data_IF_420729102083
#
_entry.id   IF_420729102083
#
_cell.length_a   1.000
_cell.length_b   1.000
_cell.length_c   1.000
_cell.angle_alpha   90.00
_cell.angle_beta   90.00
_cell.angle_gamma   90.00
#
_symmetry.space_group_name_H-M   'P 1'
#
loop_
_entity.id
_entity.type
_entity.pdbx_description
1 polymer ?
2 non-polymer ?
3 non-polymer ?
4 water ?
#
# COMPACT_ATOMS: atom_id res chain seq x y z
N UNK A 5 -8.65 -2.54 13.01
CA UNK A 5 -7.92 -1.42 12.41
C UNK A 5 -6.73 -0.98 13.27
N UNK A 6 -5.66 -0.53 12.65
CA UNK A 6 -4.38 -0.38 13.32
C UNK A 6 -4.32 0.98 14.02
N UNK A 7 -3.97 0.96 15.32
CA UNK A 7 -3.72 2.18 16.08
C UNK A 7 -4.85 3.20 15.93
N UNK A 8 -6.09 2.69 15.95
CA UNK A 8 -7.24 3.56 15.72
C UNK A 8 -7.23 4.73 16.68
N UNK A 9 -7.06 4.44 17.97
CA UNK A 9 -7.04 5.49 18.98
C UNK A 9 -5.96 6.53 18.68
N UNK A 10 -4.77 6.08 18.33
CA UNK A 10 -3.68 7.00 18.04
C UNK A 10 -3.97 7.81 16.79
N UNK A 11 -4.53 7.17 15.76
CA UNK A 11 -4.89 7.88 14.54
C UNK A 11 -5.87 9.01 14.86
N UNK A 12 -6.97 8.69 15.53
CA UNK A 12 -7.96 9.71 15.86
C UNK A 12 -7.34 10.77 16.74
N UNK A 13 -6.49 10.36 17.68
CA UNK A 13 -5.81 11.32 18.54
C UNK A 13 -4.94 12.27 17.72
N UNK A 14 -4.13 11.71 16.82
CA UNK A 14 -3.27 12.54 15.99
C UNK A 14 -4.06 13.42 15.05
N UNK A 15 -5.14 12.89 14.46
CA UNK A 15 -5.97 13.73 13.59
C UNK A 15 -6.68 14.81 14.37
N UNK A 16 -7.07 14.51 15.61
CA UNK A 16 -7.79 15.45 16.47
C UNK A 16 -8.95 16.14 15.75
N UNK A 17 -9.95 15.38 15.28
CA UNK A 17 -11.06 16.00 14.54
C UNK A 17 -11.88 16.90 15.44
N UNK A 18 -12.19 18.09 14.92
CA UNK A 18 -13.02 19.05 15.60
C UNK A 18 -14.24 19.39 14.75
N UNK A 19 -15.22 20.02 15.40
CA UNK A 19 -16.43 20.48 14.72
C UNK A 19 -16.11 21.37 13.53
N UNK A 20 -16.80 21.14 12.41
CA UNK A 20 -16.67 22.00 11.25
C UNK A 20 -15.49 21.73 10.35
N UNK A 21 -14.72 20.66 10.59
CA UNK A 21 -13.49 20.40 9.86
C UNK A 21 -13.73 19.38 8.74
N UNK A 22 -12.73 19.25 7.85
CA UNK A 22 -12.83 18.48 6.61
C UNK A 22 -11.64 17.53 6.52
N UNK A 23 -11.89 16.27 6.17
CA UNK A 23 -10.89 15.21 6.20
C UNK A 23 -10.89 14.39 4.91
N UNK A 24 -9.72 13.83 4.61
CA UNK A 24 -9.54 12.87 3.52
C UNK A 24 -8.92 11.60 4.09
N UNK A 25 -9.66 10.51 3.98
CA UNK A 25 -9.14 9.18 4.31
C UNK A 25 -8.79 8.56 2.96
N UNK A 26 -7.49 8.51 2.64
CA UNK A 26 -7.05 8.04 1.34
C UNK A 26 -7.08 6.52 1.21
N UNK A 27 -7.36 5.80 2.29
CA UNK A 27 -7.26 4.36 2.35
C UNK A 27 -8.44 3.83 3.17
N UNK A 28 -9.66 4.07 2.66
CA UNK A 28 -10.84 3.81 3.48
C UNK A 28 -10.90 2.37 3.97
N UNK A 29 -10.55 1.41 3.11
CA UNK A 29 -10.55 0.02 3.56
C UNK A 29 -11.92 -0.46 4.01
N UNK A 30 -11.98 -1.04 5.21
CA UNK A 30 -13.27 -1.45 5.76
C UNK A 30 -13.99 -0.31 6.46
N UNK A 31 -13.39 0.88 6.50
CA UNK A 31 -13.99 2.02 7.13
C UNK A 31 -13.66 2.17 8.59
N UNK A 32 -12.76 1.33 9.13
CA UNK A 32 -12.50 1.37 10.56
C UNK A 32 -12.09 2.74 11.05
N UNK A 33 -11.09 3.33 10.41
CA UNK A 33 -10.63 4.64 10.87
C UNK A 33 -11.67 5.72 10.61
N UNK A 34 -12.29 5.72 9.43
CA UNK A 34 -13.29 6.74 9.15
C UNK A 34 -14.44 6.69 10.15
N UNK A 35 -14.90 5.49 10.52
CA UNK A 35 -15.97 5.39 11.49
C UNK A 35 -15.53 5.91 12.86
N UNK A 36 -14.30 5.58 13.27
CA UNK A 36 -13.80 6.07 14.55
C UNK A 36 -13.70 7.59 14.57
N UNK A 37 -13.29 8.19 13.44
CA UNK A 37 -13.28 9.65 13.35
C UNK A 37 -14.69 10.20 13.54
N UNK A 38 -15.68 9.59 12.85
CA UNK A 38 -17.06 10.06 12.95
C UNK A 38 -17.60 9.92 14.37
N UNK A 39 -17.28 8.81 15.04
CA UNK A 39 -17.74 8.65 16.42
C UNK A 39 -17.13 9.71 17.33
N UNK A 40 -15.91 10.15 17.05
CA UNK A 40 -15.30 11.19 17.86
C UNK A 40 -15.95 12.54 17.59
N UNK A 41 -16.15 12.88 16.32
CA UNK A 41 -16.77 14.14 15.94
C UNK A 41 -17.57 13.90 14.68
N UNK A 42 -18.90 13.96 14.77
CA UNK A 42 -19.72 13.71 13.61
C UNK A 42 -20.00 14.96 12.78
N UNK A 43 -19.75 16.16 13.32
CA UNK A 43 -19.99 17.38 12.56
C UNK A 43 -18.76 17.69 11.70
N UNK A 44 -18.57 16.84 10.69
CA UNK A 44 -17.40 16.93 9.81
C UNK A 44 -17.84 16.63 8.39
N UNK A 45 -16.92 16.84 7.46
CA UNK A 45 -17.03 16.33 6.10
C UNK A 45 -15.79 15.48 5.85
N UNK A 46 -15.97 14.29 5.31
CA UNK A 46 -14.87 13.36 5.10
C UNK A 46 -14.99 12.73 3.72
N UNK A 47 -13.95 12.91 2.91
CA UNK A 47 -13.83 12.22 1.63
C UNK A 47 -13.12 10.90 1.85
N UNK A 48 -13.75 9.82 1.38
CA UNK A 48 -13.29 8.45 1.62
C UNK A 48 -12.88 7.83 0.29
N UNK A 49 -11.57 7.64 0.10
CA UNK A 49 -11.01 7.13 -1.15
C UNK A 49 -10.48 5.72 -0.97
N UNK A 50 -10.59 4.91 -2.04
CA UNK A 50 -9.91 3.63 -2.08
C UNK A 50 -9.83 3.19 -3.53
N UNK A 51 -8.74 2.51 -3.91
CA UNK A 51 -8.67 1.97 -5.26
C UNK A 51 -9.44 0.67 -5.42
N UNK A 52 -9.83 0.04 -4.31
CA UNK A 52 -10.49 -1.25 -4.37
C UNK A 52 -12.01 -1.07 -4.43
N UNK A 53 -12.67 -1.56 -5.50
CA UNK A 53 -14.15 -1.56 -5.52
C UNK A 53 -14.82 -2.07 -4.26
N UNK A 54 -14.28 -3.12 -3.65
CA UNK A 54 -14.91 -3.66 -2.44
C UNK A 54 -14.89 -2.63 -1.32
N UNK A 55 -13.77 -1.93 -1.14
CA UNK A 55 -13.71 -0.89 -0.10
C UNK A 55 -14.59 0.30 -0.45
N UNK A 56 -14.56 0.72 -1.73
CA UNK A 56 -15.37 1.86 -2.15
C UNK A 56 -16.86 1.61 -1.90
N UNK A 57 -17.33 0.37 -2.15
CA UNK A 57 -18.75 0.11 -1.91
C UNK A 57 -19.10 0.21 -0.42
N UNK A 58 -18.16 -0.17 0.46
CA UNK A 58 -18.42 0.04 1.88
C UNK A 58 -18.50 1.52 2.21
N UNK A 59 -17.65 2.34 1.59
CA UNK A 59 -17.73 3.78 1.77
C UNK A 59 -19.05 4.36 1.28
N UNK A 60 -19.55 3.86 0.13
CA UNK A 60 -20.86 4.31 -0.34
C UNK A 60 -21.97 3.93 0.65
N UNK A 61 -21.93 2.69 1.15
CA UNK A 61 -22.90 2.28 2.18
C UNK A 61 -22.84 3.21 3.39
N UNK A 62 -21.63 3.51 3.87
CA UNK A 62 -21.49 4.38 5.01
C UNK A 62 -22.06 5.76 4.71
N UNK A 63 -21.90 6.23 3.47
CA UNK A 63 -22.50 7.51 3.08
C UNK A 63 -24.03 7.50 3.15
N UNK A 64 -24.66 6.32 3.12
CA UNK A 64 -26.11 6.27 3.27
C UNK A 64 -26.52 6.47 4.73
N UNK A 65 -25.66 6.07 5.68
CA UNK A 65 -25.91 6.36 7.08
C UNK A 65 -25.45 7.76 7.46
N UNK A 66 -24.36 8.23 6.86
CA UNK A 66 -23.83 9.57 7.13
C UNK A 66 -23.86 10.42 5.84
N UNK A 67 -25.05 10.75 5.34
CA UNK A 67 -25.12 11.48 4.07
C UNK A 67 -24.58 12.90 4.13
N UNK A 68 -24.71 13.59 5.27
CA UNK A 68 -24.14 14.92 5.40
C UNK A 68 -22.62 14.91 5.35
N UNK A 69 -22.01 13.82 5.81
CA UNK A 69 -20.57 13.79 6.07
C UNK A 69 -19.75 13.13 4.95
N UNK A 70 -20.12 11.91 4.54
CA UNK A 70 -19.23 11.05 3.76
C UNK A 70 -19.38 11.33 2.28
N UNK A 71 -18.25 11.43 1.58
CA UNK A 71 -18.20 11.50 0.12
C UNK A 71 -17.26 10.42 -0.36
N UNK A 72 -17.81 9.36 -0.93
CA UNK A 72 -17.02 8.19 -1.30
C UNK A 72 -16.44 8.37 -2.69
N UNK A 73 -15.21 7.92 -2.88
CA UNK A 73 -14.48 8.08 -4.13
C UNK A 73 -13.75 6.80 -4.47
N UNK A 74 -13.85 6.39 -5.73
CA UNK A 74 -13.19 5.18 -6.22
C UNK A 74 -12.00 5.59 -7.06
N UNK A 75 -10.80 5.26 -6.58
CA UNK A 75 -9.61 5.67 -7.31
C UNK A 75 -8.31 5.42 -6.59
N UNK A 76 -7.24 5.41 -7.38
CA UNK A 76 -5.88 5.28 -6.88
C UNK A 76 -5.39 6.61 -6.31
N UNK A 77 -4.37 6.53 -5.44
CA UNK A 77 -3.68 7.75 -5.03
C UNK A 77 -3.35 8.61 -6.23
N UNK A 78 -2.88 8.00 -7.31
CA UNK A 78 -2.46 8.76 -8.47
C UNK A 78 -3.63 9.42 -9.18
N UNK A 79 -4.86 9.00 -8.89
CA UNK A 79 -6.05 9.59 -9.47
C UNK A 79 -6.72 10.57 -8.51
N UNK A 80 -6.20 10.70 -7.28
CA UNK A 80 -6.92 11.43 -6.24
C UNK A 80 -7.00 12.92 -6.54
N UNK A 81 -5.93 13.51 -7.10
CA UNK A 81 -5.96 14.94 -7.39
C UNK A 81 -7.07 15.26 -8.39
N UNK A 82 -7.15 14.48 -9.47
CA UNK A 82 -8.20 14.69 -10.46
C UNK A 82 -9.59 14.50 -9.85
N UNK A 83 -9.75 13.45 -9.04
CA UNK A 83 -11.04 13.18 -8.39
C UNK A 83 -11.44 14.36 -7.51
N UNK A 84 -10.51 14.86 -6.71
CA UNK A 84 -10.84 15.95 -5.79
C UNK A 84 -11.20 17.22 -6.55
N UNK A 85 -10.44 17.54 -7.60
CA UNK A 85 -10.74 18.74 -8.37
C UNK A 85 -12.09 18.63 -9.05
N UNK A 86 -12.42 17.44 -9.57
CA UNK A 86 -13.72 17.26 -10.19
C UNK A 86 -14.85 17.35 -9.17
N UNK A 87 -14.57 16.96 -7.92
CA UNK A 87 -15.52 17.11 -6.82
C UNK A 87 -15.58 18.54 -6.26
N UNK A 88 -14.85 19.48 -6.86
CA UNK A 88 -14.89 20.85 -6.40
C UNK A 88 -13.96 21.17 -5.25
N UNK A 89 -13.17 20.21 -4.77
CA UNK A 89 -12.28 20.44 -3.65
C UNK A 89 -11.05 21.16 -4.15
N UNK A 90 -10.77 22.31 -3.57
CA UNK A 90 -9.64 23.18 -3.84
C UNK A 90 -8.42 22.77 -3.01
N UNK A 91 -7.22 23.07 -3.51
CA UNK A 91 -6.01 22.89 -2.69
C UNK A 91 -6.11 23.66 -1.37
N UNK A 92 -5.44 23.16 -0.35
CA UNK A 92 -5.41 23.85 0.92
C UNK A 92 -6.71 23.79 1.71
N UNK A 93 -7.45 22.70 1.59
CA UNK A 93 -8.78 22.56 2.18
C UNK A 93 -8.79 21.71 3.46
N UNK A 94 -8.07 20.61 3.48
CA UNK A 94 -8.29 19.58 4.50
C UNK A 94 -7.62 19.91 5.83
N UNK A 95 -8.37 19.70 6.91
CA UNK A 95 -7.79 19.72 8.25
C UNK A 95 -6.98 18.46 8.56
N UNK A 96 -7.25 17.35 7.86
CA UNK A 96 -6.51 16.13 8.09
C UNK A 96 -6.56 15.19 6.90
N UNK A 97 -5.46 14.50 6.65
CA UNK A 97 -5.40 13.46 5.62
C UNK A 97 -4.79 12.22 6.25
N UNK A 98 -5.38 11.06 5.95
CA UNK A 98 -4.98 9.79 6.54
C UNK A 98 -4.57 8.83 5.44
N UNK A 99 -3.45 8.15 5.63
CA UNK A 99 -2.99 7.09 4.75
C UNK A 99 -2.56 5.91 5.62
N UNK A 100 -3.35 4.85 5.59
CA UNK A 100 -3.07 3.60 6.29
C UNK A 100 -2.72 2.59 5.20
N UNK A 101 -1.42 2.37 4.98
CA UNK A 101 -0.97 1.77 3.73
C UNK A 101 -1.09 0.24 3.75
N UNK A 102 -1.14 -0.34 2.55
CA UNK A 102 -1.12 -1.79 2.42
C UNK A 102 -2.47 -2.39 2.07
N UNK A 103 -2.76 -3.57 2.62
CA UNK A 103 -3.97 -4.35 2.31
C UNK A 103 -5.05 -4.19 3.35
N UNK A 104 -6.30 -4.25 2.89
CA UNK A 104 -7.44 -4.27 3.78
C UNK A 104 -7.71 -5.71 4.26
N UNK A 105 -8.50 -5.79 5.33
CA UNK A 105 -9.01 -7.07 5.80
C UNK A 105 -9.71 -7.83 4.68
N UNK A 106 -10.50 -7.12 3.85
CA UNK A 106 -11.18 -7.79 2.74
C UNK A 106 -10.17 -8.41 1.77
N UNK A 107 -9.09 -7.71 1.46
CA UNK A 107 -8.11 -8.23 0.53
C UNK A 107 -7.36 -9.43 1.11
N UNK A 108 -7.03 -9.36 2.40
CA UNK A 108 -6.26 -10.43 3.02
C UNK A 108 -7.10 -11.67 3.30
N UNK A 109 -8.37 -11.48 3.68
CA UNK A 109 -9.21 -12.58 4.17
C UNK A 109 -10.11 -13.17 3.12
N UNK A 110 -10.02 -12.71 1.87
CA UNK A 110 -10.76 -13.26 0.75
C UNK A 110 -9.80 -14.09 -0.09
N UNK A 111 -9.76 -15.42 0.06
CA UNK A 111 -8.74 -16.22 -0.63
C UNK A 111 -8.70 -16.04 -2.13
N UNK A 112 -9.85 -15.78 -2.76
CA UNK A 112 -9.91 -15.63 -4.20
C UNK A 112 -9.11 -14.42 -4.72
N UNK A 113 -8.80 -13.45 -3.85
CA UNK A 113 -8.08 -12.27 -4.35
C UNK A 113 -6.58 -12.52 -4.45
N UNK A 114 -6.08 -13.58 -3.82
CA UNK A 114 -4.70 -13.96 -4.00
C UNK A 114 -3.68 -13.13 -3.26
N UNK A 115 -4.03 -12.51 -2.13
CA UNK A 115 -3.02 -11.77 -1.39
C UNK A 115 -2.30 -12.60 -0.33
N UNK A 116 -2.91 -13.66 0.20
CA UNK A 116 -2.39 -14.21 1.45
C UNK A 116 -1.78 -15.59 1.24
N UNK A 117 -1.01 -16.00 2.25
CA UNK A 117 -0.33 -17.29 2.27
C UNK A 117 -1.12 -18.34 3.04
N UNK A 118 -2.21 -17.97 3.70
CA UNK A 118 -2.98 -18.94 4.47
C UNK A 118 -3.79 -19.85 3.55
N UNK A 119 -4.70 -19.27 2.78
CA UNK A 119 -5.65 -20.05 2.00
C UNK A 119 -5.35 -19.92 0.51
N UNK A 120 -5.49 -21.03 -0.21
CA UNK A 120 -5.15 -21.05 -1.63
C UNK A 120 -6.17 -20.26 -2.44
N UNK A 121 -5.67 -19.56 -3.45
CA UNK A 121 -6.52 -18.85 -4.38
C UNK A 121 -5.77 -18.53 -5.65
N UNK A 122 -6.47 -17.96 -6.64
CA UNK A 122 -5.77 -17.48 -7.84
C UNK A 122 -4.73 -16.44 -7.46
N UNK A 123 -3.57 -16.51 -8.13
CA UNK A 123 -2.45 -15.59 -7.91
C UNK A 123 -2.76 -14.26 -8.62
N UNK A 124 -3.73 -13.55 -8.05
CA UNK A 124 -4.25 -12.29 -8.58
C UNK A 124 -3.50 -11.11 -7.98
N UNK A 125 -3.84 -10.75 -6.74
CA UNK A 125 -3.09 -9.77 -5.94
C UNK A 125 -3.24 -8.33 -6.44
N UNK A 126 -4.23 -8.04 -7.29
CA UNK A 126 -4.51 -6.68 -7.72
C UNK A 126 -5.45 -6.00 -6.72
N UNK A 127 -5.02 -4.86 -6.18
CA UNK A 127 -5.86 -4.15 -5.21
C UNK A 127 -7.12 -3.61 -5.87
N UNK A 128 -7.07 -3.36 -7.19
CA UNK A 128 -8.20 -2.80 -7.92
C UNK A 128 -9.28 -3.82 -8.24
N UNK A 129 -9.12 -5.07 -7.79
CA UNK A 129 -10.14 -6.09 -8.01
C UNK A 129 -10.39 -6.32 -9.49
N UNK A 130 -11.65 -6.24 -9.89
CA UNK A 130 -12.07 -6.37 -11.27
C UNK A 130 -12.13 -5.08 -12.06
N UNK A 131 -11.69 -3.97 -11.48
CA UNK A 131 -11.83 -2.67 -12.12
C UNK A 131 -11.05 -2.59 -13.42
N UNK A 132 -9.83 -3.14 -13.45
CA UNK A 132 -8.93 -3.06 -14.60
C UNK A 132 -8.59 -4.47 -15.05
N UNK A 133 -9.44 -5.09 -15.87
CA UNK A 133 -9.21 -6.52 -16.19
C UNK A 133 -7.91 -6.80 -16.94
N UNK A 134 -7.34 -5.81 -17.64
CA UNK A 134 -6.05 -6.00 -18.31
C UNK A 134 -4.85 -5.60 -17.47
N UNK A 135 -5.06 -5.18 -16.23
CA UNK A 135 -3.95 -4.96 -15.32
C UNK A 135 -3.24 -6.29 -15.05
N UNK A 136 -1.91 -6.37 -15.18
CA UNK A 136 -1.23 -7.65 -14.94
C UNK A 136 -1.43 -8.14 -13.51
N UNK A 137 -1.71 -9.43 -13.38
CA UNK A 137 -1.80 -10.11 -12.10
C UNK A 137 -0.41 -10.56 -11.64
N UNK A 138 -0.33 -10.96 -10.38
CA UNK A 138 0.91 -11.59 -9.90
C UNK A 138 1.25 -12.83 -10.73
N UNK A 139 0.23 -13.60 -11.14
CA UNK A 139 0.47 -14.76 -11.99
C UNK A 139 1.08 -14.36 -13.32
N UNK A 140 0.53 -13.31 -13.95
CA UNK A 140 1.10 -12.82 -15.20
C UNK A 140 2.59 -12.53 -15.02
N UNK A 141 2.96 -11.92 -13.89
CA UNK A 141 4.32 -11.46 -13.67
C UNK A 141 5.28 -12.64 -13.53
N UNK A 142 4.95 -13.59 -12.66
CA UNK A 142 5.88 -14.70 -12.42
C UNK A 142 5.92 -15.65 -13.60
N UNK A 143 4.90 -15.62 -14.47
CA UNK A 143 4.96 -16.46 -15.65
C UNK A 143 5.66 -15.80 -16.83
N UNK A 144 5.81 -14.48 -16.85
CA UNK A 144 6.34 -13.81 -18.03
C UNK A 144 7.74 -13.26 -17.88
N UNK A 145 8.13 -12.80 -16.70
CA UNK A 145 9.39 -12.10 -16.55
C UNK A 145 10.57 -13.06 -16.57
N UNK A 146 11.67 -12.62 -17.16
CA UNK A 146 12.86 -13.46 -17.16
C UNK A 146 13.48 -13.52 -15.76
N UNK A 147 14.44 -14.42 -15.61
CA UNK A 147 14.97 -14.75 -14.29
C UNK A 147 15.60 -13.54 -13.61
N UNK A 148 16.39 -12.76 -14.35
CA UNK A 148 17.05 -11.59 -13.75
C UNK A 148 16.02 -10.56 -13.29
N UNK A 149 14.98 -10.35 -14.10
CA UNK A 149 13.95 -9.39 -13.74
C UNK A 149 13.22 -9.80 -12.46
N UNK A 150 12.86 -11.08 -12.33
CA UNK A 150 12.19 -11.55 -11.12
C UNK A 150 13.10 -11.39 -9.90
N UNK A 151 14.38 -11.73 -10.05
CA UNK A 151 15.31 -11.56 -8.95
C UNK A 151 15.40 -10.11 -8.53
N UNK A 152 15.40 -9.20 -9.50
CA UNK A 152 15.49 -7.78 -9.17
C UNK A 152 14.26 -7.34 -8.38
N UNK A 153 13.08 -7.77 -8.80
CA UNK A 153 11.85 -7.41 -8.07
C UNK A 153 11.90 -7.94 -6.65
N UNK A 154 12.25 -9.22 -6.49
CA UNK A 154 12.30 -9.79 -5.15
C UNK A 154 13.35 -9.09 -4.29
N UNK A 155 14.53 -8.83 -4.86
CA UNK A 155 15.57 -8.15 -4.09
C UNK A 155 15.16 -6.73 -3.76
N UNK A 156 14.72 -5.97 -4.76
CA UNK A 156 14.45 -4.54 -4.54
C UNK A 156 13.22 -4.33 -3.66
N UNK A 157 12.10 -4.94 -4.01
CA UNK A 157 10.84 -4.67 -3.32
C UNK A 157 10.58 -5.58 -2.14
N UNK A 158 11.13 -6.80 -2.17
CA UNK A 158 10.88 -7.69 -1.05
C UNK A 158 12.02 -7.67 -0.06
N UNK A 159 13.15 -7.08 -0.45
CA UNK A 159 14.38 -7.14 0.33
C UNK A 159 14.74 -8.58 0.66
N UNK A 160 14.52 -9.45 -0.32
CA UNK A 160 14.68 -10.89 -0.16
C UNK A 160 16.12 -11.28 -0.48
N UNK A 161 16.89 -11.65 0.55
CA UNK A 161 18.30 -12.00 0.37
C UNK A 161 18.47 -13.18 -0.59
N UNK A 162 17.47 -14.05 -0.67
CA UNK A 162 17.49 -15.24 -1.50
C UNK A 162 16.82 -15.02 -2.86
N UNK A 163 16.89 -13.80 -3.40
CA UNK A 163 16.14 -13.46 -4.60
C UNK A 163 16.56 -14.33 -5.79
N UNK A 164 17.86 -14.60 -5.92
CA UNK A 164 18.33 -15.33 -7.09
C UNK A 164 17.83 -16.78 -7.10
N UNK A 165 17.98 -17.49 -5.98
CA UNK A 165 17.58 -18.89 -5.97
C UNK A 165 16.06 -19.02 -6.05
N UNK A 166 15.32 -18.10 -5.42
CA UNK A 166 13.86 -18.13 -5.54
C UNK A 166 13.45 -17.83 -6.98
N UNK A 167 14.08 -16.84 -7.61
CA UNK A 167 13.77 -16.56 -9.01
C UNK A 167 14.10 -17.77 -9.89
N UNK A 168 15.24 -18.42 -9.62
CA UNK A 168 15.58 -19.60 -10.40
C UNK A 168 14.53 -20.69 -10.23
N UNK A 169 14.03 -20.88 -9.02
CA UNK A 169 12.99 -21.90 -8.78
C UNK A 169 11.70 -21.56 -9.52
N UNK A 170 11.31 -20.28 -9.54
CA UNK A 170 10.10 -19.88 -10.25
C UNK A 170 10.22 -20.20 -11.73
N UNK A 171 11.37 -19.86 -12.33
CA UNK A 171 11.52 -20.07 -13.77
C UNK A 171 11.55 -21.57 -14.10
N UNK A 172 12.19 -22.37 -13.24
CA UNK A 172 12.18 -23.81 -13.45
C UNK A 172 10.77 -24.37 -13.31
N UNK A 173 10.02 -23.91 -12.31
CA UNK A 173 8.70 -24.45 -12.05
C UNK A 173 7.72 -24.13 -13.17
N UNK A 174 7.71 -22.88 -13.64
CA UNK A 174 6.77 -22.47 -14.67
C UNK A 174 6.99 -23.19 -15.99
N UNK A 175 8.21 -23.67 -16.25
CA UNK A 175 8.44 -24.43 -17.46
C UNK A 175 7.74 -25.78 -17.44
N UNK A 176 7.30 -26.25 -16.28
CA UNK A 176 6.56 -27.50 -16.17
C UNK A 176 5.06 -27.26 -16.25
N UNK A 177 4.56 -26.30 -15.45
CA UNK A 177 3.16 -25.94 -15.43
C UNK A 177 3.10 -24.46 -15.07
N UNK A 178 2.24 -23.67 -15.70
CA UNK A 178 2.12 -22.25 -15.32
C UNK A 178 1.80 -22.11 -13.84
N UNK A 179 2.32 -21.05 -13.24
CA UNK A 179 2.11 -20.76 -11.83
C UNK A 179 0.86 -19.88 -11.72
N UNK A 180 -0.21 -20.41 -11.13
CA UNK A 180 -1.49 -19.69 -11.11
C UNK A 180 -2.12 -19.54 -9.74
N UNK A 181 -1.61 -20.20 -8.70
CA UNK A 181 -2.26 -20.21 -7.38
C UNK A 181 -1.26 -19.79 -6.32
N UNK A 182 -1.78 -19.22 -5.22
CA UNK A 182 -0.90 -18.72 -4.17
C UNK A 182 -0.10 -19.83 -3.49
N UNK A 183 -0.75 -20.95 -3.13
CA UNK A 183 -0.01 -21.99 -2.41
C UNK A 183 0.97 -22.69 -3.33
N UNK A 184 0.61 -22.80 -4.61
CA UNK A 184 1.54 -23.30 -5.62
C UNK A 184 2.83 -22.47 -5.61
N UNK A 185 2.70 -21.14 -5.63
CA UNK A 185 3.88 -20.27 -5.59
C UNK A 185 4.61 -20.39 -4.27
N UNK A 186 3.88 -20.45 -3.15
CA UNK A 186 4.55 -20.60 -1.86
C UNK A 186 5.36 -21.90 -1.80
N UNK A 187 4.80 -22.99 -2.31
CA UNK A 187 5.54 -24.25 -2.36
C UNK A 187 6.78 -24.13 -3.23
N UNK A 188 6.70 -23.37 -4.32
CA UNK A 188 7.86 -23.20 -5.19
C UNK A 188 8.94 -22.43 -4.46
N UNK A 189 8.54 -21.38 -3.74
CA UNK A 189 9.50 -20.60 -2.95
C UNK A 189 10.21 -21.49 -1.94
N UNK A 190 9.45 -22.27 -1.17
CA UNK A 190 10.07 -23.14 -0.18
C UNK A 190 11.00 -24.13 -0.84
N UNK A 191 10.64 -24.60 -2.04
CA UNK A 191 11.45 -25.57 -2.78
C UNK A 191 12.82 -25.07 -3.17
N UNK A 192 13.06 -23.76 -3.10
CA UNK A 192 14.37 -23.20 -3.42
C UNK A 192 15.40 -23.50 -2.33
N UNK A 193 14.96 -23.90 -1.13
CA UNK A 193 15.84 -24.08 0.02
C UNK A 193 16.03 -25.56 0.31
N UNK A 194 17.27 -26.04 0.48
CA UNK A 194 17.46 -27.44 0.82
C UNK A 194 16.82 -27.76 2.15
N UNK A 195 16.45 -29.03 2.37
CA UNK A 195 15.81 -29.39 3.64
C UNK A 195 16.58 -28.98 4.87
N UNK A 196 17.91 -29.12 4.89
CA UNK A 196 18.65 -28.76 6.09
C UNK A 196 18.52 -27.27 6.42
N UNK A 197 18.13 -26.45 5.45
CA UNK A 197 17.96 -25.03 5.73
C UNK A 197 16.64 -24.71 6.44
N UNK A 198 15.61 -25.56 6.32
CA UNK A 198 14.28 -25.19 6.79
C UNK A 198 13.63 -26.27 7.66
N UNK A 199 14.28 -27.39 7.90
CA UNK A 199 13.63 -28.53 8.52
C UNK A 199 13.27 -28.23 9.98
N UNK A 200 11.99 -28.42 10.31
CA UNK A 200 11.37 -28.15 11.61
C UNK A 200 11.33 -26.68 11.99
N UNK A 201 11.55 -25.77 11.06
CA UNK A 201 11.54 -24.32 11.35
C UNK A 201 10.10 -23.82 11.29
N UNK A 202 9.39 -23.97 12.42
CA UNK A 202 7.98 -23.63 12.50
C UNK A 202 7.75 -22.14 12.23
N UNK A 203 8.72 -21.28 12.55
CA UNK A 203 8.57 -19.87 12.25
C UNK A 203 8.37 -19.63 10.76
N UNK A 204 8.98 -20.47 9.91
CA UNK A 204 8.84 -20.27 8.46
C UNK A 204 7.45 -20.63 7.96
N UNK A 205 6.56 -21.09 8.84
CA UNK A 205 5.15 -21.26 8.56
C UNK A 205 4.27 -20.22 9.22
N UNK A 206 4.81 -19.48 10.19
CA UNK A 206 4.03 -18.52 10.97
C UNK A 206 3.58 -17.36 10.10
N UNK A 207 2.58 -16.64 10.59
CA UNK A 207 1.85 -15.68 9.77
C UNK A 207 2.79 -14.65 9.15
N UNK A 208 3.58 -13.96 9.98
CA UNK A 208 4.38 -12.84 9.52
C UNK A 208 5.82 -13.22 9.20
N UNK A 209 6.21 -14.47 9.43
CA UNK A 209 7.57 -14.93 9.16
C UNK A 209 7.60 -16.07 8.15
N UNK A 210 6.48 -16.32 7.47
CA UNK A 210 6.40 -17.36 6.45
C UNK A 210 7.51 -17.22 5.42
N UNK A 211 8.05 -18.35 4.98
CA UNK A 211 9.20 -18.31 4.06
C UNK A 211 8.88 -17.56 2.76
N UNK A 212 7.61 -17.48 2.37
CA UNK A 212 7.24 -16.81 1.12
C UNK A 212 6.79 -15.37 1.33
N UNK A 213 6.85 -14.85 2.56
CA UNK A 213 6.29 -13.53 2.85
C UNK A 213 6.91 -12.45 1.97
N UNK A 214 8.25 -12.37 1.98
CA UNK A 214 8.94 -11.32 1.22
C UNK A 214 8.64 -11.44 -0.27
N UNK A 215 8.60 -12.68 -0.78
CA UNK A 215 8.28 -12.87 -2.19
C UNK A 215 6.89 -12.33 -2.50
N UNK A 216 5.91 -12.63 -1.65
CA UNK A 216 4.57 -12.12 -1.89
C UNK A 216 4.51 -10.62 -1.77
N UNK A 217 5.23 -10.06 -0.80
CA UNK A 217 5.29 -8.61 -0.65
C UNK A 217 5.93 -7.94 -1.86
N UNK A 218 7.04 -8.48 -2.36
CA UNK A 218 7.66 -7.93 -3.56
C UNK A 218 6.68 -7.92 -4.74
N UNK A 219 5.98 -9.04 -4.94
CA UNK A 219 5.03 -9.11 -6.05
C UNK A 219 3.88 -8.13 -5.85
N UNK A 220 3.41 -7.97 -4.62
CA UNK A 220 2.30 -7.04 -4.36
C UNK A 220 2.70 -5.62 -4.70
N UNK A 221 3.89 -5.21 -4.27
CA UNK A 221 4.35 -3.85 -4.53
C UNK A 221 4.45 -3.61 -6.03
N UNK A 222 5.03 -4.57 -6.74
CA UNK A 222 5.22 -4.44 -8.18
C UNK A 222 3.88 -4.42 -8.90
N UNK A 223 2.98 -5.35 -8.56
CA UNK A 223 1.71 -5.46 -9.26
C UNK A 223 0.88 -4.19 -9.08
N UNK A 224 0.94 -3.59 -7.89
CA UNK A 224 0.09 -2.46 -7.56
C UNK A 224 0.83 -1.13 -7.63
N UNK A 225 2.07 -1.14 -8.12
CA UNK A 225 2.86 0.08 -8.32
C UNK A 225 2.91 0.91 -7.03
N UNK A 226 3.14 0.26 -5.89
CA UNK A 226 2.84 0.92 -4.62
C UNK A 226 3.81 2.07 -4.30
N UNK A 227 5.05 2.02 -4.79
CA UNK A 227 6.03 3.03 -4.40
C UNK A 227 5.75 4.35 -5.11
N UNK A 228 5.55 4.31 -6.43
CA UNK A 228 5.17 5.51 -7.18
C UNK A 228 3.83 6.03 -6.72
N UNK A 229 2.86 5.14 -6.50
CA UNK A 229 1.56 5.54 -5.96
C UNK A 229 1.72 6.30 -4.64
N UNK A 230 2.54 5.76 -3.73
CA UNK A 230 2.69 6.39 -2.43
C UNK A 230 3.24 7.80 -2.56
N UNK A 231 4.31 7.96 -3.36
CA UNK A 231 4.92 9.27 -3.48
C UNK A 231 3.92 10.28 -4.05
N UNK A 232 3.19 9.86 -5.08
CA UNK A 232 2.17 10.74 -5.64
C UNK A 232 1.09 11.06 -4.62
N UNK A 233 0.65 10.06 -3.87
CA UNK A 233 -0.39 10.30 -2.87
C UNK A 233 0.07 11.27 -1.80
N UNK A 234 1.34 11.17 -1.39
CA UNK A 234 1.84 12.09 -0.36
C UNK A 234 1.85 13.52 -0.88
N UNK A 235 2.32 13.72 -2.11
CA UNK A 235 2.31 15.05 -2.69
C UNK A 235 0.89 15.59 -2.77
N UNK A 236 -0.06 14.75 -3.16
CA UNK A 236 -1.45 15.20 -3.21
C UNK A 236 -1.97 15.53 -1.82
N UNK A 237 -1.65 14.69 -0.83
CA UNK A 237 -2.00 15.00 0.54
C UNK A 237 -1.51 16.40 0.93
N UNK A 238 -0.24 16.71 0.65
CA UNK A 238 0.31 18.00 1.07
C UNK A 238 -0.37 19.16 0.36
N UNK A 239 -0.64 19.00 -0.94
CA UNK A 239 -1.28 20.06 -1.71
C UNK A 239 -2.68 20.38 -1.20
N UNK A 240 -3.44 19.36 -0.81
CA UNK A 240 -4.83 19.59 -0.44
C UNK A 240 -5.03 19.82 1.05
N UNK A 241 -3.99 19.62 1.87
CA UNK A 241 -4.03 20.04 3.27
C UNK A 241 -3.96 21.56 3.37
N UNK A 242 -4.71 22.13 4.30
CA UNK A 242 -4.53 23.52 4.64
C UNK A 242 -3.38 23.69 5.63
N UNK A 243 -2.83 24.89 5.74
CA UNK A 243 -1.81 25.13 6.76
C UNK A 243 -2.41 24.85 8.13
N UNK A 244 -1.63 24.17 8.97
CA UNK A 244 -2.13 23.71 10.25
C UNK A 244 -2.80 22.36 10.20
N UNK A 245 -3.15 21.85 9.02
CA UNK A 245 -3.73 20.53 8.93
C UNK A 245 -2.70 19.45 9.17
N UNK A 246 -3.20 18.24 9.44
CA UNK A 246 -2.38 17.13 9.88
C UNK A 246 -2.38 16.01 8.85
N UNK A 247 -1.20 15.49 8.54
CA UNK A 247 -1.06 14.26 7.78
C UNK A 247 -0.72 13.13 8.75
N UNK A 248 -1.43 12.01 8.65
CA UNK A 248 -1.12 10.85 9.48
C UNK A 248 -0.95 9.67 8.54
N UNK A 249 0.22 9.01 8.59
CA UNK A 249 0.46 7.89 7.68
C UNK A 249 0.93 6.68 8.49
N UNK A 250 0.40 5.51 8.15
CA UNK A 250 0.80 4.26 8.79
C UNK A 250 1.52 3.43 7.75
N UNK A 251 2.78 3.10 8.03
CA UNK A 251 3.61 2.30 7.14
C UNK A 251 3.87 0.93 7.78
N UNK A 252 4.07 -0.07 6.93
CA UNK A 252 4.22 -1.44 7.39
C UNK A 252 5.38 -2.15 6.74
N UNK A 253 6.16 -1.46 5.93
CA UNK A 253 7.24 -2.02 5.15
C UNK A 253 8.36 -1.01 5.11
N UNK A 254 9.60 -1.49 5.03
CA UNK A 254 10.77 -0.61 5.08
C UNK A 254 10.74 0.44 3.96
N UNK A 255 10.36 0.04 2.74
CA UNK A 255 10.45 0.98 1.62
C UNK A 255 9.42 2.09 1.76
N UNK A 256 8.17 1.73 2.06
CA UNK A 256 7.17 2.79 2.18
C UNK A 256 7.43 3.67 3.40
N UNK A 257 8.00 3.12 4.47
CA UNK A 257 8.32 3.97 5.61
C UNK A 257 9.40 4.97 5.25
N UNK A 258 10.44 4.52 4.54
CA UNK A 258 11.50 5.41 4.11
C UNK A 258 11.00 6.51 3.20
N UNK A 259 10.00 6.20 2.37
CA UNK A 259 9.40 7.20 1.48
C UNK A 259 8.65 8.25 2.29
N UNK A 260 7.77 7.80 3.20
CA UNK A 260 7.07 8.74 4.08
C UNK A 260 8.07 9.59 4.86
N UNK A 261 9.06 8.93 5.46
CA UNK A 261 10.08 9.65 6.24
C UNK A 261 10.74 10.75 5.41
N UNK A 262 11.24 10.39 4.23
CA UNK A 262 11.98 11.37 3.44
C UNK A 262 11.05 12.47 2.94
N UNK A 263 9.83 12.09 2.56
CA UNK A 263 8.82 13.09 2.20
C UNK A 263 8.61 14.10 3.31
N UNK A 264 8.43 13.63 4.56
CA UNK A 264 8.18 14.57 5.66
C UNK A 264 9.40 15.42 5.96
N UNK A 265 10.60 14.91 5.65
CA UNK A 265 11.81 15.71 5.80
C UNK A 265 12.03 16.68 4.65
N UNK A 266 11.11 16.74 3.68
CA UNK A 266 11.32 17.57 2.51
C UNK A 266 12.45 17.13 1.60
N UNK A 267 12.82 15.87 1.62
CA UNK A 267 13.91 15.38 0.80
C UNK A 267 13.33 14.92 -0.54
N UNK A 268 13.92 15.40 -1.63
CA UNK A 268 13.43 15.05 -2.96
C UNK A 268 13.71 13.59 -3.28
N UNK A 269 12.73 12.94 -3.91
CA UNK A 269 12.88 11.56 -4.38
C UNK A 269 12.55 11.49 -5.86
N UNK A 270 12.77 10.30 -6.43
CA UNK A 270 12.72 10.12 -7.87
C UNK A 270 11.33 10.36 -8.43
N UNK A 271 11.23 11.32 -9.35
CA UNK A 271 10.06 11.47 -10.20
C UNK A 271 10.29 10.69 -11.48
N UNK A 272 9.31 9.85 -11.85
CA UNK A 272 9.47 9.01 -13.05
C UNK A 272 9.72 9.86 -14.28
N UNK A 273 9.07 11.02 -14.39
CA UNK A 273 9.25 11.91 -15.53
C UNK A 273 10.70 12.34 -15.69
N UNK A 274 11.54 12.18 -14.66
CA UNK A 274 12.96 12.51 -14.76
C UNK A 274 13.84 11.30 -15.10
N UNK A 275 13.26 10.10 -15.13
CA UNK A 275 14.00 8.90 -15.53
C UNK A 275 13.96 8.75 -17.05
N UNK A 276 15.09 8.39 -17.64
CA UNK A 276 15.08 8.08 -19.07
C UNK A 276 14.11 6.95 -19.36
N UNK A 277 13.66 6.87 -20.62
CA UNK A 277 12.77 5.77 -20.97
C UNK A 277 13.45 4.42 -20.68
N UNK A 278 14.74 4.30 -21.04
CA UNK A 278 15.48 3.08 -20.73
C UNK A 278 15.43 2.75 -19.23
N UNK A 279 15.67 3.75 -18.38
CA UNK A 279 15.63 3.52 -16.93
C UNK A 279 14.25 3.07 -16.48
N UNK A 280 13.20 3.73 -16.97
CA UNK A 280 11.84 3.35 -16.59
C UNK A 280 11.49 1.95 -17.10
N UNK A 281 12.10 1.53 -18.21
CA UNK A 281 11.77 0.22 -18.75
C UNK A 281 12.60 -0.87 -18.07
N UNK A 282 13.90 -0.61 -17.86
CA UNK A 282 14.84 -1.69 -17.57
C UNK A 282 15.25 -1.81 -16.10
N UNK A 283 14.89 -0.85 -15.23
CA UNK A 283 15.34 -0.90 -13.84
C UNK A 283 14.17 -0.86 -12.87
N UNK A 284 14.39 -1.46 -11.70
CA UNK A 284 13.42 -1.32 -10.63
C UNK A 284 13.53 0.07 -10.00
N UNK A 285 12.44 0.50 -9.35
CA UNK A 285 12.44 1.83 -8.76
C UNK A 285 13.36 1.85 -7.56
N UNK A 286 14.03 2.99 -7.36
CA UNK A 286 14.88 3.20 -6.20
C UNK A 286 14.18 3.98 -5.09
N UNK A 287 12.89 4.26 -5.25
CA UNK A 287 12.14 4.90 -4.18
C UNK A 287 12.27 4.10 -2.89
N UNK A 288 12.64 4.78 -1.81
CA UNK A 288 12.72 4.12 -0.53
C UNK A 288 14.00 3.34 -0.26
N UNK A 289 14.92 3.27 -1.22
CA UNK A 289 16.16 2.53 -1.05
C UNK A 289 17.25 3.40 -0.43
N UNK A 290 18.35 2.75 -0.04
CA UNK A 290 19.41 3.44 0.69
C UNK A 290 20.15 4.45 -0.20
N UNK A 291 20.50 4.07 -1.42
CA UNK A 291 21.27 4.92 -2.32
C UNK A 291 20.44 5.19 -3.57
N UNK A 292 19.43 6.06 -3.42
CA UNK A 292 18.56 6.43 -4.52
C UNK A 292 19.13 7.61 -5.32
N UNK A 303 12.45 25.56 2.27
CA UNK A 303 12.37 25.71 3.72
C UNK A 303 11.56 24.60 4.41
N UNK A 304 11.28 24.78 5.69
CA UNK A 304 10.55 23.78 6.46
C UNK A 304 9.08 23.76 6.06
N UNK A 305 8.57 22.57 5.76
CA UNK A 305 7.17 22.45 5.35
C UNK A 305 6.30 21.74 6.37
N UNK A 306 6.88 21.13 7.39
CA UNK A 306 6.13 20.28 8.31
C UNK A 306 6.62 20.50 9.74
N UNK A 307 5.75 20.21 10.70
CA UNK A 307 6.18 19.96 12.08
C UNK A 307 5.88 18.50 12.38
N UNK A 308 6.92 17.71 12.65
CA UNK A 308 6.76 16.27 12.84
C UNK A 308 6.34 16.02 14.28
N UNK A 309 5.09 15.58 14.49
CA UNK A 309 4.52 15.57 15.84
C UNK A 309 4.35 14.18 16.44
N UNK A 310 4.52 13.10 15.67
CA UNK A 310 4.46 11.77 16.25
C UNK A 310 5.25 10.79 15.40
N UNK A 311 5.93 9.86 16.08
CA UNK A 311 6.39 8.61 15.44
C UNK A 311 6.24 7.49 16.47
N UNK A 312 5.41 6.50 16.16
CA UNK A 312 5.08 5.45 17.13
C UNK A 312 5.01 4.10 16.43
N UNK A 313 5.35 3.04 17.17
CA UNK A 313 5.23 1.68 16.67
C UNK A 313 4.39 0.86 17.64
N UNK A 314 3.92 -0.29 17.14
CA UNK A 314 3.19 -1.24 17.98
C UNK A 314 4.14 -2.01 18.91
N UNK A 328 4.05 -6.91 14.80
CA UNK A 328 3.56 -5.85 13.93
C UNK A 328 4.71 -5.05 13.32
N UNK A 329 4.58 -4.73 12.03
CA UNK A 329 5.51 -3.84 11.36
C UNK A 329 5.03 -2.39 11.37
N UNK A 330 3.97 -2.09 12.12
CA UNK A 330 3.29 -0.81 11.99
C UNK A 330 4.17 0.34 12.50
N UNK A 331 4.19 1.43 11.74
CA UNK A 331 4.83 2.67 12.17
C UNK A 331 3.95 3.85 11.78
N UNK A 332 3.54 4.63 12.77
CA UNK A 332 2.72 5.82 12.57
C UNK A 332 3.61 7.04 12.50
N UNK A 333 3.40 7.88 11.48
CA UNK A 333 4.08 9.16 11.38
C UNK A 333 3.02 10.22 11.17
N UNK A 334 3.03 11.25 12.02
CA UNK A 334 2.08 12.35 11.90
C UNK A 334 2.83 13.67 11.79
N UNK A 335 2.27 14.60 11.02
CA UNK A 335 2.93 15.89 10.86
C UNK A 335 1.89 16.98 10.63
N UNK A 336 2.23 18.19 11.06
CA UNK A 336 1.40 19.37 10.81
C UNK A 336 2.00 20.14 9.64
N UNK A 337 1.17 20.46 8.65
CA UNK A 337 1.65 21.26 7.52
C UNK A 337 1.84 22.71 7.94
N UNK A 338 2.99 23.27 7.61
CA UNK A 338 3.30 24.65 7.97
C UNK A 338 2.76 25.65 6.94
#
# INVERSE_FOLDING_TARGET
KLHIPVMVDEVVHCLSPQKGQIFLDMTFGSGGHTKAILQKESDIVLYALDRDPTAYALAEHLSELYPKQIRAMLGQFSQAEALLMKAGVQPGTFDGVLMDLGCSSMQLDTPERGFSLRKDGPLDMRMDGGRYPDMPTAADVVNALDQQALASILRTYGEEKHAKKIASAIVQARSIYPITRTQQLASIVAGAFPPSAIYTRKDLLQRSTHIATKTFQALRIFVNNELNELYTGLKTAQKFLRPGGRLVALSFHSLEDRIVKRFLLGISMTERFNLSVRQQVMKTSQLGSDHENTEEVSMRRAPLMWELIHKKVLSPQDQDVQDNPRGRSAKLRAAIKL
#
